data_IF_599006646411
#
_entry.id   IF_599006646411
#
_cell.length_a   1.000
_cell.length_b   1.000
_cell.length_c   1.000
_cell.angle_alpha   90.00
_cell.angle_beta   90.00
_cell.angle_gamma   90.00
#
_symmetry.space_group_name_H-M   'P 1'
#
loop_
_entity.id
_entity.type
_entity.pdbx_description
1 polymer ?
#
# COMPACT_ATOMS: atom_id res chain seq x y z
N UNK A 1 -12.67 7.23 -6.71
CA UNK A 1 -12.83 6.67 -8.57
C UNK A 1 -12.15 5.36 -8.10
N UNK A 2 -12.78 4.52 -8.21
CA UNK A 2 -12.44 3.26 -8.64
C UNK A 2 -11.73 3.29 -10.43
N UNK A 3 -10.43 2.68 -10.28
CA UNK A 3 -9.47 2.85 -11.81
C UNK A 3 -10.10 2.25 -12.52
N UNK A 4 -10.49 2.36 -13.99
CA UNK A 4 -11.32 1.57 -14.97
C UNK A 4 -9.82 0.84 -15.80
N UNK A 5 -9.58 0.27 -14.79
CA UNK A 5 -8.15 -0.83 -15.66
C UNK A 5 -8.95 -2.35 -15.71
N UNK A 6 -9.58 -2.44 -17.39
CA UNK A 6 -10.56 -3.31 -17.47
C UNK A 6 -8.74 -4.61 -16.97
N UNK A 7 -8.76 -5.29 -16.52
CA UNK A 7 -7.66 -6.59 -16.11
C UNK A 7 -7.95 -7.74 -17.04
N UNK A 8 -9.11 -7.48 -17.50
CA UNK A 8 -9.67 -8.44 -18.56
C UNK A 8 -8.93 -8.64 -19.94
N UNK A 9 -8.70 -7.13 -20.13
CA UNK A 9 -7.69 -6.24 -21.40
C UNK A 9 -6.68 -6.49 -21.72
N UNK A 10 -6.30 -6.79 -20.53
CA UNK A 10 -4.47 -7.05 -20.31
C UNK A 10 -3.52 -8.14 -20.72
N UNK A 11 -2.58 -8.20 -21.03
CA UNK A 11 -1.65 -9.22 -21.50
C UNK A 11 -1.57 -9.85 -20.59
N UNK A 12 -0.64 -11.29 -20.31
CA UNK A 12 -0.58 -11.76 -18.89
C UNK A 12 0.81 -11.21 -18.44
N UNK A 13 1.36 -10.31 -19.33
CA UNK A 13 3.28 -9.67 -18.81
C UNK A 13 3.05 -8.55 -17.97
N UNK A 14 1.87 -7.54 -19.00
CA UNK A 14 1.62 -6.75 -17.89
C UNK A 14 0.58 -7.09 -16.77
N UNK A 15 -0.30 -8.21 -16.23
CA UNK A 15 -0.96 -8.44 -15.15
C UNK A 15 0.29 -8.55 -14.13
N UNK A 16 1.36 -9.51 -14.27
CA UNK A 16 2.60 -9.72 -13.89
C UNK A 16 3.49 -8.64 -13.23
N UNK A 17 3.39 -7.84 -14.37
CA UNK A 17 4.16 -6.56 -14.39
C UNK A 17 3.28 -6.06 -12.71
N UNK A 18 2.17 -5.28 -13.45
CA UNK A 18 1.48 -4.64 -11.95
C UNK A 18 1.05 -5.68 -10.91
N UNK A 19 1.17 -6.44 -10.49
CA UNK A 19 1.51 -7.73 -9.65
C UNK A 19 3.15 -7.00 -8.91
N UNK A 20 3.74 -6.82 -9.37
CA UNK A 20 5.39 -6.72 -8.41
C UNK A 20 4.93 -5.24 -8.23
N UNK A 21 4.48 -4.39 -8.93
CA UNK A 21 4.07 -3.01 -9.10
C UNK A 21 3.89 -2.58 -7.69
N UNK A 22 2.38 -3.57 -7.15
CA UNK A 22 1.22 -3.38 -6.08
C UNK A 22 2.54 -4.05 -5.00
N UNK A 23 3.02 -4.90 -5.04
CA UNK A 23 4.22 -5.88 -4.16
C UNK A 23 5.09 -4.65 -3.53
N UNK A 24 5.49 -3.78 -4.25
CA UNK A 24 7.00 -3.13 -4.32
C UNK A 24 6.10 -1.54 -3.27
N UNK A 25 4.95 -1.58 -4.01
CA UNK A 25 4.52 -0.24 -3.28
C UNK A 25 3.73 -0.73 -1.89
N UNK A 26 3.35 -1.66 -1.52
CA UNK A 26 2.21 -2.20 -0.30
C UNK A 26 4.06 -2.34 0.76
N UNK A 27 5.42 -2.58 0.29
CA UNK A 27 6.62 -2.81 1.20
C UNK A 27 6.78 -0.91 1.30
N UNK A 28 6.88 -0.65 0.27
CA UNK A 28 6.88 0.92 0.67
C UNK A 28 6.34 1.48 1.40
N UNK A 29 5.18 1.37 1.34
CA UNK A 29 3.93 1.68 2.71
C UNK A 29 4.39 1.32 3.72
N UNK A 30 4.68 -0.15 3.78
CA UNK A 30 5.52 -0.53 5.34
C UNK A 30 6.47 0.29 5.85
N UNK A 31 7.42 0.42 4.90
CA UNK A 31 8.56 1.01 5.69
C UNK A 31 8.32 2.64 5.95
N UNK A 32 7.58 3.26 4.92
CA UNK A 32 6.98 4.42 5.68
C UNK A 32 5.99 4.62 6.81
N UNK A 33 5.07 3.65 6.97
CA UNK A 33 5.19 3.48 8.63
C UNK A 33 5.89 3.27 9.27
N UNK A 34 6.61 2.24 9.48
CA UNK A 34 7.92 1.76 9.99
C UNK A 34 8.25 3.24 10.32
N UNK A 35 8.88 3.64 9.52
CA UNK A 35 9.33 5.45 9.63
C UNK A 35 8.86 6.33 10.24
N UNK A 36 7.34 6.55 10.37
CA UNK A 36 6.16 7.22 10.90
C UNK A 36 6.61 6.81 12.15
N UNK A 37 6.57 5.59 12.63
CA UNK A 37 6.40 5.24 14.27
C UNK A 37 7.70 5.39 14.73
N UNK A 38 8.77 5.18 14.12
CA UNK A 38 10.27 5.89 14.70
C UNK A 38 10.21 7.16 14.90
N UNK A 39 9.34 8.18 14.17
CA UNK A 39 9.55 9.61 14.69
C UNK A 39 8.84 9.64 15.51
N UNK A 40 7.72 9.01 15.47
CA UNK A 40 6.64 9.29 16.66
C UNK A 40 7.59 8.81 18.31
N UNK A 41 8.20 7.87 18.36
CA UNK A 41 9.03 7.59 19.35
C UNK A 41 9.91 8.65 19.85
N UNK A 42 11.12 8.97 18.38
CA UNK A 42 12.23 10.28 18.57
C UNK A 42 11.65 11.26 19.21
N UNK A 43 10.67 11.55 18.76
CA UNK A 43 9.86 13.03 19.49
C UNK A 43 9.37 12.70 20.94
N UNK A 44 8.81 11.56 21.48
CA UNK A 44 8.13 11.27 22.59
C UNK A 44 9.48 11.30 23.49
N UNK A 45 10.58 10.90 23.36
CA UNK A 45 12.03 10.72 23.92
C UNK A 45 12.34 12.43 23.90
N UNK A 46 12.71 12.73 22.99
CA UNK A 46 13.36 14.40 22.89
C UNK A 46 12.89 15.49 23.16
N UNK A 47 11.64 15.27 22.98
CA UNK A 47 10.60 16.89 23.09
C UNK A 47 9.53 16.33 23.99
N UNK A 48 9.47 15.19 24.30
CA UNK A 48 8.08 15.01 25.56
C UNK A 48 6.99 14.68 24.43
N UNK A 49 5.92 14.60 24.86
CA UNK A 49 4.09 14.09 24.70
C UNK A 49 3.99 15.03 23.86
N UNK A 50 4.60 15.90 22.79
CA UNK A 50 4.40 16.67 21.47
C UNK A 50 3.12 16.28 21.39
N UNK A 51 2.10 16.89 21.21
CA UNK A 51 0.48 16.63 20.25
C UNK A 51 1.18 16.06 18.85
N UNK A 52 1.64 17.57 18.23
CA UNK A 52 2.34 17.37 17.11
C UNK A 52 3.23 16.04 16.57
N UNK A 53 4.00 15.36 17.40
CA UNK A 53 5.03 14.14 16.66
C UNK A 53 3.89 13.22 16.72
N UNK A 54 2.74 13.23 17.54
CA UNK A 54 1.94 11.83 17.51
C UNK A 54 0.68 12.38 16.44
N UNK A 55 0.22 13.24 16.35
CA UNK A 55 -1.11 13.72 15.54
C UNK A 55 -0.57 13.76 14.32
N UNK A 56 0.65 14.15 13.52
CA UNK A 56 0.78 14.17 12.15
C UNK A 56 1.16 12.76 11.48
N UNK A 57 2.20 12.10 12.24
CA UNK A 57 2.09 10.64 11.69
C UNK A 57 0.70 9.53 12.26
N UNK A 58 0.34 9.78 12.67
CA UNK A 58 -1.01 9.29 13.19
C UNK A 58 -2.12 9.13 11.83
N UNK A 59 -1.90 10.76 11.50
CA UNK A 59 -2.77 10.89 10.39
C UNK A 59 -2.32 10.54 8.90
N UNK A 60 -0.99 10.53 8.87
CA UNK A 60 -0.33 9.95 7.32
C UNK A 60 -0.60 8.51 7.58
N UNK A 61 -0.55 7.60 8.53
CA UNK A 61 -0.35 6.28 8.50
C UNK A 61 -2.00 5.70 7.73
N UNK A 62 -3.40 6.54 8.75
CA UNK A 62 -4.56 6.33 8.57
C UNK A 62 -4.79 6.27 6.94
N UNK A 63 -4.21 7.53 5.88
CA UNK A 63 -4.32 7.66 4.83
C UNK A 63 -3.52 6.52 4.25
N UNK A 64 -2.39 6.16 4.52
CA UNK A 64 -1.63 5.05 3.72
C UNK A 64 -2.11 3.76 3.88
N UNK A 65 -2.91 3.98 5.17
CA UNK A 65 -3.24 2.08 5.74
C UNK A 65 -4.57 1.67 4.56
N UNK A 66 -5.55 3.16 4.05
CA UNK A 66 -6.89 3.22 2.97
C UNK A 66 -6.27 3.27 1.73
N UNK A 67 -5.01 3.57 1.72
CA UNK A 67 -4.45 3.37 -0.03
C UNK A 67 -4.22 1.97 -0.19
N UNK A 68 -3.51 1.10 1.23
CA UNK A 68 -3.07 0.30 1.32
C UNK A 68 -3.95 -1.02 0.89
N UNK A 69 -5.10 -0.42 1.65
CA UNK A 69 -6.66 -1.55 1.62
C UNK A 69 -6.83 -1.69 0.42
N UNK A 70 -7.01 -0.57 -0.63
CA UNK A 70 -7.89 -0.46 -1.66
C UNK A 70 -6.63 -1.26 -2.67
N UNK A 71 -4.91 -1.10 -2.51
CA UNK A 71 -3.90 -1.65 -3.05
C UNK A 71 -4.20 -3.14 -2.66
N UNK A 72 -4.25 -3.73 -1.71
CA UNK A 72 -4.82 -5.22 -1.67
C UNK A 72 -6.16 -5.94 -2.50
N UNK A 73 -6.68 -5.37 -2.63
CA UNK A 73 -7.83 -5.56 -3.26
C UNK A 73 -8.52 -5.94 -4.86
N UNK A 74 -7.37 -5.01 -5.24
CA UNK A 74 -6.66 -4.98 -6.83
C UNK A 74 -5.37 -5.84 -7.05
N UNK A 75 -4.53 -6.06 -5.89
CA UNK A 75 -3.36 -7.58 -6.05
C UNK A 75 -4.35 -8.68 -6.15
N UNK A 76 -5.48 -9.03 -5.28
CA UNK A 76 -6.59 -9.99 -5.58
C UNK A 76 -7.27 -10.38 -6.62
N UNK A 77 -7.51 -9.01 -7.16
CA UNK A 77 -8.22 -9.22 -8.63
C UNK A 77 -7.42 -9.38 -9.91
N UNK A 78 -5.97 -9.06 -9.84
CA UNK A 78 -4.74 -9.38 -10.34
C UNK A 78 -4.70 -10.64 -10.22
N UNK A 79 -4.66 -11.71 -9.34
CA UNK A 79 -3.82 -12.50 -9.05
C UNK A 79 -5.23 -13.75 -9.72
N UNK A 80 -6.81 -13.20 -8.96
CA UNK A 80 -7.61 -13.87 -9.86
C UNK A 80 -7.88 -14.21 -11.06
N UNK A 81 -7.12 -12.91 -12.14
CA UNK A 81 -6.77 -13.40 -13.50
C UNK A 81 -5.69 -13.92 -13.93
N UNK A 82 -4.66 -13.55 -13.52
CA UNK A 82 -3.78 -14.83 -13.66
C UNK A 82 -3.88 -16.14 -13.38
N UNK A 83 -4.31 -16.43 -12.79
CA UNK A 83 -4.87 -17.80 -12.16
C UNK A 83 -5.93 -18.45 -12.96
N UNK A 84 -7.03 -17.98 -13.59
CA UNK A 84 -7.62 -18.35 -14.32
C UNK A 84 -7.15 -18.80 -15.89
N UNK A 85 -6.15 -17.65 -16.37
CA UNK A 85 -5.02 -17.61 -17.27
C UNK A 85 -4.37 -19.30 -17.56
N UNK A 86 -3.63 -19.02 -16.02
CA UNK A 86 -2.45 -20.28 -16.14
C UNK A 86 -3.13 -21.50 -15.95
N UNK A 87 -4.78 -21.51 -15.81
CA UNK A 87 -5.39 -22.92 -15.82
C UNK A 87 -6.25 -23.13 -17.12
N UNK A 88 -6.42 -22.40 -18.18
CA UNK A 88 -7.21 -22.49 -19.54
C UNK A 88 -5.74 -22.27 -20.22
#
# INVERSE_FOLDING_TARGET
MPNDKDYAALPLEALLAEEKDVKRNQLLSAATIGFLVGVMVYGLVKNGLGFLYLAIPLFLIVGIYKNSRVQKQRLEQIRAEIGLRKTA
#
